data_IF_635353456645
#
_entry.id   IF_635353456645
#
_cell.length_a   1.000
_cell.length_b   1.000
_cell.length_c   1.000
_cell.angle_alpha   90.00
_cell.angle_beta   90.00
_cell.angle_gamma   90.00
#
_symmetry.space_group_name_H-M   'P 1'
#
loop_
_entity.id
_entity.type
_entity.pdbx_description
1 polymer ?
#
# COMPACT_ATOMS: atom_id res chain seq x y z
N UNK A 1 -15.58 -9.21 -0.33
CA UNK A 1 -15.53 -8.25 -1.16
C UNK A 1 -13.91 -7.45 -0.60
N UNK A 2 -12.74 -7.25 -1.23
CA UNK A 2 -11.70 -6.16 -1.28
C UNK A 2 -12.32 -4.67 -1.64
N UNK A 3 -11.94 -4.21 -0.87
CA UNK A 3 -12.34 -2.59 -0.99
C UNK A 3 -11.58 -2.11 -2.11
N UNK A 4 -12.09 -1.16 -3.06
CA UNK A 4 -11.12 -0.48 -3.99
C UNK A 4 -9.81 -0.06 -3.52
N UNK A 5 -9.49 0.48 -2.19
CA UNK A 5 -8.52 0.95 -1.60
C UNK A 5 -7.48 -0.31 -1.28
N UNK A 6 -8.08 -1.37 -1.08
CA UNK A 6 -7.45 -2.30 -0.67
C UNK A 6 -6.32 -3.24 -1.88
N UNK A 7 -7.04 -3.21 -2.76
CA UNK A 7 -6.85 -3.10 -4.16
C UNK A 7 -5.79 -1.86 -4.75
N UNK A 8 -6.26 -1.16 -4.29
CA UNK A 8 -4.87 0.11 -4.92
C UNK A 8 -3.76 -0.32 -3.91
N UNK A 9 -3.51 -0.23 -2.72
CA UNK A 9 -2.64 -0.39 -1.62
C UNK A 9 -2.05 -1.80 -2.36
N UNK A 10 -2.40 -2.46 -2.27
CA UNK A 10 -1.94 -3.99 -3.26
C UNK A 10 -1.31 -4.19 -4.33
N UNK A 11 -2.10 -2.89 -5.60
CA UNK A 11 -1.64 -2.91 -6.30
C UNK A 11 0.10 -2.24 -6.42
N UNK A 12 0.25 -1.37 -5.54
CA UNK A 12 1.52 -0.16 -4.98
C UNK A 12 2.56 -0.83 -4.32
N UNK A 13 1.87 -1.42 -3.14
CA UNK A 13 2.84 -2.22 -2.27
C UNK A 13 4.18 -3.59 -3.78
N UNK A 14 3.19 -4.23 -4.51
CA UNK A 14 3.86 -5.09 -5.24
C UNK A 14 4.31 -3.99 -6.43
N UNK A 15 4.20 -3.05 -6.59
CA UNK A 15 4.92 -2.63 -7.84
C UNK A 15 6.18 -1.85 -7.34
N UNK A 16 5.94 -1.40 -6.12
CA UNK A 16 7.12 -1.18 -5.37
C UNK A 16 8.20 -2.34 -5.30
N UNK A 17 7.52 -3.54 -4.23
CA UNK A 17 8.34 -4.68 -4.25
C UNK A 17 9.07 -4.76 -5.80
N UNK A 18 8.38 -5.36 -6.97
CA UNK A 18 9.24 -5.67 -7.97
C UNK A 18 9.86 -4.37 -8.77
N UNK A 19 9.40 -3.65 -8.73
CA UNK A 19 10.79 -2.24 -8.94
C UNK A 19 11.95 -1.88 -8.37
N UNK A 20 12.23 -2.15 -7.05
CA UNK A 20 12.99 -1.88 -6.54
C UNK A 20 13.31 -3.07 -5.82
N UNK A 21 13.30 -3.93 -6.03
CA UNK A 21 13.82 -5.78 -5.59
C UNK A 21 13.71 -5.95 -4.28
N UNK A 22 12.77 -4.89 -3.50
CA UNK A 22 13.04 -4.84 -1.40
C UNK A 22 11.53 -4.74 -1.74
N UNK A 23 11.40 -5.28 -0.17
CA UNK A 23 10.11 -5.56 0.66
C UNK A 23 9.22 -4.01 0.28
N UNK A 24 8.14 -3.76 0.08
CA UNK A 24 7.73 -2.47 0.25
C UNK A 24 7.39 -1.75 1.62
N UNK A 25 8.12 -0.40 1.07
CA UNK A 25 8.22 0.39 1.95
C UNK A 25 6.96 1.36 2.32
N UNK A 26 6.17 1.25 3.77
CA UNK A 26 4.83 1.83 4.21
C UNK A 26 4.82 3.74 3.47
N UNK A 27 5.85 4.04 3.73
CA UNK A 27 6.17 5.59 3.06
C UNK A 27 6.25 5.61 1.47
N UNK A 28 6.66 5.21 1.10
CA UNK A 28 6.91 4.89 -0.58
C UNK A 28 5.45 4.55 -1.33
N UNK A 29 4.68 3.47 -0.70
CA UNK A 29 3.30 3.36 -1.05
C UNK A 29 2.47 4.15 -0.64
N UNK A 30 2.45 4.98 0.52
CA UNK A 30 1.63 6.01 0.80
C UNK A 30 1.73 7.54 -0.05
N UNK A 31 3.28 7.59 -0.45
CA UNK A 31 3.60 8.39 -1.64
C UNK A 31 2.48 8.20 -2.63
N UNK A 32 3.10 7.06 -3.27
CA UNK A 32 2.61 6.66 -4.46
C UNK A 32 1.13 7.15 -4.68
N UNK A 33 0.21 6.12 -3.46
CA UNK A 33 -0.91 6.32 -3.59
C UNK A 33 -1.54 8.28 -3.01
N UNK A 34 -1.22 8.73 -2.55
CA UNK A 34 -1.59 10.39 -2.45
C UNK A 34 -1.25 11.27 -3.50
N UNK A 35 0.13 10.63 -4.41
CA UNK A 35 0.47 10.96 -5.55
C UNK A 35 -0.49 11.21 -7.17
N UNK A 36 -1.16 9.91 -7.09
CA UNK A 36 -2.36 9.27 -8.00
C UNK A 36 -3.52 9.50 -7.45
N UNK A 37 -3.79 9.66 -6.65
CA UNK A 37 -5.02 9.90 -5.65
C UNK A 37 -5.29 10.64 -4.80
N UNK A 38 -4.94 12.23 -5.27
CA UNK A 38 -4.92 13.44 -4.38
C UNK A 38 -6.59 13.21 -3.24
N UNK A 39 -7.75 12.93 -3.74
CA UNK A 39 -8.53 12.70 -3.09
C UNK A 39 -8.51 11.75 -1.71
N UNK A 40 -7.48 10.44 -1.47
CA UNK A 40 -7.50 9.74 -0.90
C UNK A 40 -6.81 10.58 0.27
N UNK A 41 -6.23 11.76 0.80
CA UNK A 41 -5.40 12.37 1.56
C UNK A 41 -6.08 12.62 2.60
N UNK A 42 -7.25 13.00 2.26
CA UNK A 42 -8.40 13.13 3.50
C UNK A 42 -8.32 11.84 4.32
N UNK A 43 -8.46 10.76 4.08
CA UNK A 43 -8.47 9.65 4.29
C UNK A 43 -7.00 8.48 4.88
N UNK A 44 -6.07 9.38 4.69
CA UNK A 44 -4.83 9.51 4.92
C UNK A 44 -4.58 8.30 6.62
N UNK A 45 -5.10 8.89 7.43
CA UNK A 45 -5.24 8.24 8.42
C UNK A 45 -6.02 6.89 8.63
N UNK A 46 -7.13 6.67 7.88
CA UNK A 46 -7.64 5.37 7.97
C UNK A 46 -6.22 4.67 7.14
N UNK A 47 -5.89 4.57 6.20
CA UNK A 47 -5.66 4.13 4.57
C UNK A 47 -3.89 4.11 5.56
N UNK A 48 -3.55 4.39 6.05
CA UNK A 48 -1.80 4.17 6.88
C UNK A 48 -1.24 3.22 7.80
N UNK A 49 -3.04 2.50 8.38
CA UNK A 49 -2.78 1.24 9.12
C UNK A 49 -3.32 0.14 8.06
N UNK A 50 -4.08 0.46 7.24
CA UNK A 50 -4.01 -1.05 6.47
C UNK A 50 -2.80 -1.27 5.84
N UNK A 51 -2.27 -0.22 4.79
CA UNK A 51 -0.87 -0.60 4.55
C UNK A 51 -0.35 -1.04 5.27
N UNK A 52 -0.18 -0.98 6.37
CA UNK A 52 0.96 -1.43 7.96
C UNK A 52 0.81 -2.74 7.84
N UNK A 53 -0.49 -3.28 7.95
CA UNK A 53 -0.95 -4.18 8.00
C UNK A 53 -0.89 -5.12 6.91
N UNK A 54 -1.17 -5.02 5.88
CA UNK A 54 -1.06 -5.29 4.44
C UNK A 54 0.51 -5.76 4.48
N UNK A 55 1.75 -4.87 4.74
CA UNK A 55 3.10 -4.97 4.01
C UNK A 55 3.45 -6.24 5.69
N UNK A 56 2.73 -6.18 6.73
CA UNK A 56 3.04 -7.76 7.95
C UNK A 56 2.57 -8.82 7.25
N UNK A 57 1.29 -8.93 6.60
CA UNK A 57 1.04 -10.33 5.54
C UNK A 57 1.35 -10.58 4.46
N UNK A 58 1.80 -9.71 3.74
CA UNK A 58 3.35 -10.20 2.75
C UNK A 58 4.47 -10.50 3.14
N UNK A 59 4.90 -10.19 4.76
CA UNK A 59 6.56 -10.20 4.83
C UNK A 59 6.28 -11.67 5.53
N UNK A 60 5.03 -11.88 5.83
CA UNK A 60 4.63 -13.40 6.64
C UNK A 60 4.58 -14.26 6.09
N UNK A 61 4.80 -14.26 4.56
CA UNK A 61 4.44 -15.05 3.64
C UNK A 61 3.12 -16.03 3.69
N UNK A 62 2.31 -15.42 3.90
CA UNK A 62 1.30 -15.76 3.26
C UNK A 62 0.52 -14.75 2.08
N UNK A 63 0.10 -15.54 0.94
CA UNK A 63 -0.49 -14.28 -0.23
C UNK A 63 -1.69 -14.41 -0.46
#
# INVERSE_FOLDING_TARGET
>A
MESDIELLVKKYALQNAVKYGKAPQQGAVMGKLMGEHPELRQRAKEISPLIGTFLKDIASGTP
#
